data_IF_260065834989
#
_entry.id   IF_260065834989
#
_cell.length_a   1.000
_cell.length_b   1.000
_cell.length_c   1.000
_cell.angle_alpha   90.00
_cell.angle_beta   90.00
_cell.angle_gamma   90.00
#
_symmetry.space_group_name_H-M   'P 1'
#
loop_
_entity.id
_entity.type
_entity.pdbx_description
1 polymer ?
#
# COMPACT_ATOMS: atom_id res chain seq x y z
N UNK A 1 25.90 -20.36 -6.14
CA UNK A 1 25.78 -19.06 -7.00
C UNK A 1 25.02 -18.57 -6.93
N UNK A 2 24.56 -17.65 -6.69
CA UNK A 2 23.49 -16.40 -7.24
C UNK A 2 23.52 -16.42 -8.35
N UNK A 3 22.77 -16.93 -9.16
CA UNK A 3 22.25 -17.01 -10.66
C UNK A 3 22.04 -15.05 -10.70
N UNK A 4 22.88 -14.48 -11.56
CA UNK A 4 22.95 -13.33 -11.60
C UNK A 4 22.26 -12.96 -13.14
N UNK A 5 21.52 -13.67 -13.17
CA UNK A 5 20.05 -14.07 -14.55
C UNK A 5 18.72 -13.75 -14.08
N UNK A 6 17.83 -13.47 -14.96
CA UNK A 6 16.64 -14.24 -14.97
C UNK A 6 15.85 -13.58 -15.94
N UNK A 7 14.38 -14.26 -16.42
CA UNK A 7 13.68 -13.53 -17.36
C UNK A 7 13.27 -12.28 -17.12
N UNK A 8 12.79 -12.30 -15.91
CA UNK A 8 12.26 -10.83 -15.64
C UNK A 8 12.61 -10.48 -13.89
N UNK A 9 13.17 -9.04 -14.00
CA UNK A 9 13.73 -8.55 -13.11
C UNK A 9 12.68 -7.77 -12.70
N UNK A 10 12.53 -7.40 -11.15
CA UNK A 10 11.23 -6.54 -11.28
C UNK A 10 11.85 -5.84 -10.26
N UNK A 11 11.66 -4.62 -10.20
CA UNK A 11 12.37 -2.77 -9.17
C UNK A 11 11.42 -2.86 -8.28
N UNK A 12 11.28 -3.28 -6.67
CA UNK A 12 10.57 -2.49 -5.71
C UNK A 12 9.32 -4.29 -5.32
N UNK A 13 9.75 -4.12 -4.26
CA UNK A 13 8.92 -5.35 -3.65
C UNK A 13 7.65 -4.38 -2.99
N UNK A 14 7.35 -3.42 -3.39
CA UNK A 14 6.03 -3.13 -2.75
C UNK A 14 5.24 -4.10 -3.42
N UNK A 15 3.40 -3.80 -2.91
CA UNK A 15 2.48 -4.90 -3.14
C UNK A 15 2.40 -4.75 -4.45
N UNK A 16 2.67 -3.79 -5.31
CA UNK A 16 2.41 -3.65 -6.97
C UNK A 16 3.52 -5.16 -7.27
N UNK A 17 4.84 -4.59 -7.13
CA UNK A 17 6.38 -5.44 -7.85
C UNK A 17 5.95 -6.96 -7.05
N UNK A 18 5.27 -7.24 -5.18
CA UNK A 18 5.21 -8.46 -5.16
C UNK A 18 4.51 -9.36 -6.32
N UNK A 19 2.72 -8.53 -6.13
CA UNK A 19 1.68 -9.44 -7.10
C UNK A 19 2.56 -9.72 -8.65
N UNK A 20 3.15 -8.69 -8.71
CA UNK A 20 3.51 -9.00 -9.92
C UNK A 20 4.44 -9.92 -10.29
N UNK A 21 5.30 -10.10 -9.75
CA UNK A 21 6.54 -11.44 -9.55
C UNK A 21 5.40 -12.93 -8.71
N UNK A 22 4.43 -12.58 -7.94
CA UNK A 22 3.85 -13.85 -7.83
C UNK A 22 3.02 -14.53 -9.53
N UNK A 23 2.21 -13.26 -10.23
CA UNK A 23 1.52 -13.83 -11.13
C UNK A 23 2.27 -14.15 -12.21
N UNK A 24 3.56 -13.61 -12.46
CA UNK A 24 4.72 -14.16 -13.37
C UNK A 24 5.44 -15.34 -12.96
N UNK A 25 5.65 -15.99 -11.75
CA UNK A 25 6.28 -17.08 -11.04
C UNK A 25 4.96 -18.35 -11.58
N UNK A 26 3.97 -17.83 -11.05
CA UNK A 26 2.93 -18.94 -10.99
C UNK A 26 2.55 -19.82 -12.86
N UNK A 27 3.01 -18.93 -13.50
CA UNK A 27 2.96 -19.14 -15.31
C UNK A 27 4.71 -19.37 -15.82
N UNK A 28 5.13 -19.63 -14.31
CA UNK A 28 6.42 -20.54 -14.78
C UNK A 28 7.29 -19.65 -15.26
N UNK A 29 7.48 -18.52 -15.09
CA UNK A 29 8.46 -17.22 -15.19
C UNK A 29 9.30 -17.44 -14.21
N UNK A 30 10.95 -17.03 -14.59
CA UNK A 30 11.82 -17.04 -13.58
C UNK A 30 11.93 -15.40 -13.12
N UNK A 31 11.82 -15.17 -12.48
CA UNK A 31 11.57 -13.54 -11.59
C UNK A 31 12.66 -13.28 -10.59
N UNK A 32 12.80 -12.32 -10.38
CA UNK A 32 14.00 -11.84 -9.23
C UNK A 32 13.12 -10.40 -8.62
N UNK A 33 12.95 -9.98 -8.01
CA UNK A 33 12.18 -8.88 -7.02
C UNK A 33 13.10 -8.22 -6.20
N UNK A 34 13.33 -7.07 -6.61
CA UNK A 34 14.51 -6.20 -5.18
C UNK A 34 14.01 -5.14 -4.79
N UNK A 35 14.21 -5.20 -3.71
CA UNK A 35 14.25 -4.02 -2.82
C UNK A 35 15.45 -3.23 -2.18
N UNK A 36 15.22 -2.30 -2.39
CA UNK A 36 16.44 -1.40 -1.54
C UNK A 36 16.00 -1.47 0.16
N UNK A 37 15.00 -1.45 0.54
CA UNK A 37 14.85 -1.93 1.64
C UNK A 37 15.34 -2.72 2.47
N UNK A 38 15.99 -2.88 3.80
CA UNK A 38 16.10 -4.43 4.24
C UNK A 38 15.00 -5.10 4.88
N UNK A 39 14.95 -6.20 5.30
CA UNK A 39 13.77 -6.84 5.62
C UNK A 39 13.40 -6.56 7.07
N UNK A 40 14.16 -5.38 7.77
CA UNK A 40 13.92 -4.63 9.23
C UNK A 40 13.54 -3.42 9.24
N UNK A 41 13.36 -2.99 8.26
CA UNK A 41 12.53 -1.84 7.61
C UNK A 41 11.15 -1.17 7.93
N UNK A 42 11.03 -0.61 8.94
CA UNK A 42 9.72 -0.82 8.93
C UNK A 42 9.05 -0.39 7.38
N UNK A 43 7.57 -1.12 8.01
CA UNK A 43 6.17 -1.04 6.70
C UNK A 43 5.88 0.47 6.37
N UNK A 44 5.55 0.90 5.33
CA UNK A 44 4.90 2.19 5.37
C UNK A 44 3.31 2.30 5.93
N UNK A 45 3.17 3.09 7.06
CA UNK A 45 1.43 2.85 6.58
C UNK A 45 0.90 3.56 5.48
N UNK A 46 0.59 3.40 4.35
CA UNK A 46 -0.02 3.69 3.48
C UNK A 46 -1.46 2.62 3.11
N UNK A 47 -2.08 3.03 1.94
CA UNK A 47 -3.19 2.59 1.39
C UNK A 47 -4.03 1.68 2.70
N UNK A 48 -5.44 1.59 2.77
CA UNK A 48 -6.31 1.63 3.79
C UNK A 48 -7.27 0.67 2.69
N UNK A 49 -7.08 0.81 1.75
CA UNK A 49 -8.26 0.06 0.59
C UNK A 49 -7.69 -0.57 0.07
N UNK A 50 -8.25 -2.13 -0.53
CA UNK A 50 -8.20 -2.74 -1.77
C UNK A 50 -9.12 -2.97 -2.31
N UNK A 51 -9.29 -2.93 -3.54
CA UNK A 51 -10.44 -2.59 -4.26
C UNK A 51 -10.92 -3.85 -4.77
N UNK A 52 -12.51 -4.16 -5.30
CA UNK A 52 -12.95 -5.77 -5.60
C UNK A 52 -11.69 -5.90 -6.86
N UNK A 53 -11.21 -5.30 -8.13
CA UNK A 53 -10.27 -5.90 -8.70
C UNK A 53 -9.16 -6.42 -8.44
N UNK A 54 -8.39 -5.64 -7.25
CA UNK A 54 -7.29 -6.52 -6.35
C UNK A 54 -7.67 -7.65 -6.34
N UNK A 55 -9.19 -7.75 -5.08
CA UNK A 55 -9.49 -8.37 -4.46
C UNK A 55 -9.38 -10.00 -5.63
N UNK A 56 -10.03 -9.59 -6.76
CA UNK A 56 -10.10 -11.05 -7.69
C UNK A 56 -8.35 -11.04 -8.23
N UNK A 57 -7.53 -10.17 -8.35
CA UNK A 57 -6.31 -10.63 -8.36
C UNK A 57 -5.58 -11.31 -7.84
N UNK A 58 -5.57 -11.29 -6.35
CA UNK A 58 -5.44 -11.91 -5.06
C UNK A 58 -6.10 -13.39 -4.84
N UNK A 59 -7.56 -13.67 -5.18
CA UNK A 59 -8.15 -14.59 -5.10
C UNK A 59 -7.54 -15.46 -5.92
N UNK A 60 -7.50 -15.40 -7.45
CA UNK A 60 -6.47 -15.76 -7.96
C UNK A 60 -4.82 -16.27 -7.88
N UNK A 61 -4.52 -15.40 -7.09
CA UNK A 61 -3.11 -15.70 -6.68
C UNK A 61 -3.36 -17.05 -5.65
N UNK A 62 -4.52 -17.37 -5.15
CA UNK A 62 -5.02 -17.86 -3.46
C UNK A 62 -5.03 -17.32 -2.53
N UNK A 63 -4.68 -16.20 -2.53
CA UNK A 63 -4.34 -15.38 -1.27
C UNK A 63 -5.41 -14.53 -0.94
N UNK A 64 -6.92 -14.46 -1.22
CA UNK A 64 -8.21 -13.68 -1.24
C UNK A 64 -8.93 -13.98 0.51
N UNK A 65 -8.39 -15.49 0.68
CA UNK A 65 -9.31 -15.79 1.97
C UNK A 65 -8.25 -15.21 3.30
N UNK A 66 -6.59 -15.11 3.45
CA UNK A 66 -5.72 -14.83 4.13
C UNK A 66 -5.87 -13.72 4.10
N UNK A 67 -6.09 -12.70 3.30
CA UNK A 67 -6.05 -11.16 3.18
C UNK A 67 -7.81 -10.95 3.89
N UNK A 68 -8.46 -11.66 3.78
CA UNK A 68 -9.48 -11.75 4.19
C UNK A 68 -9.84 -11.40 5.63
N UNK A 69 -8.84 -12.17 6.38
CA UNK A 69 -8.59 -12.95 7.66
C UNK A 69 -8.09 -12.14 8.38
N UNK A 70 -7.34 -11.04 8.12
CA UNK A 70 -6.71 -9.85 8.64
C UNK A 70 -7.34 -8.64 8.66
N UNK A 71 -6.74 -7.46 8.98
CA UNK A 71 -7.61 -6.35 9.32
C UNK A 71 -8.28 -5.93 10.31
N UNK A 72 -8.92 -5.47 9.51
CA UNK A 72 -10.68 -5.48 10.93
C UNK A 72 -11.44 -6.72 10.83
N UNK A 73 -12.25 -6.72 12.21
CA UNK A 73 -13.13 -7.35 12.50
C UNK A 73 -14.31 -8.03 11.55
N UNK A 74 -15.11 -8.69 11.02
CA UNK A 74 -16.21 -8.86 9.85
C UNK A 74 -16.94 -7.80 10.45
N UNK A 75 -17.25 -7.45 11.62
CA UNK A 75 -18.31 -6.35 12.03
C UNK A 75 -18.02 -5.19 12.28
N UNK A 76 -16.80 -4.62 11.86
CA UNK A 76 -16.25 -3.32 12.09
C UNK A 76 -17.05 -1.78 10.83
N UNK A 77 -17.32 -1.28 11.16
CA UNK A 77 -18.00 -0.06 10.37
C UNK A 77 -16.99 0.51 9.16
N UNK A 78 -17.14 0.34 8.13
CA UNK A 78 -16.73 0.87 7.07
C UNK A 78 -16.85 2.16 6.85
N UNK A 79 -17.48 2.88 7.45
CA UNK A 79 -18.45 4.38 7.34
C UNK A 79 -17.02 5.45 7.59
N UNK A 80 -17.71 6.24 6.80
CA UNK A 80 -16.89 7.62 6.85
C UNK A 80 -17.38 8.91 7.53
N UNK A 81 -17.02 8.96 8.62
CA UNK A 81 -17.49 10.26 9.84
C UNK A 81 -17.34 11.58 9.12
N UNK A 82 -18.09 12.67 8.95
CA UNK A 82 -17.58 13.96 8.91
C UNK A 82 -18.12 14.65 10.16
N UNK A 83 -16.80 15.63 10.45
CA UNK A 83 -16.62 15.86 12.13
C UNK A 83 -15.98 17.14 11.91
N UNK A 84 -15.96 18.31 13.17
CA UNK A 84 -15.42 19.35 12.97
C UNK A 84 -14.23 19.10 13.81
N UNK A 85 -14.21 18.11 14.98
CA UNK A 85 -12.95 17.35 15.84
C UNK A 85 -13.22 15.97 15.64
N UNK A 86 -12.07 15.42 15.79
CA UNK A 86 -12.10 14.09 15.87
C UNK A 86 -13.13 13.57 17.04
N UNK A 87 -12.69 13.71 18.22
CA UNK A 87 -13.82 13.74 19.70
C UNK A 87 -14.99 14.28 19.76
N UNK A 88 -15.03 15.18 18.54
CA UNK A 88 -16.46 16.21 18.48
C UNK A 88 -17.92 15.57 18.03
N UNK A 89 -19.03 16.25 17.90
CA UNK A 89 -20.21 16.00 17.50
C UNK A 89 -20.20 15.74 15.96
N UNK A 90 -20.66 14.44 15.62
CA UNK A 90 -20.89 14.14 14.02
C UNK A 90 -21.92 15.04 13.46
N UNK A 91 -21.27 15.45 12.05
CA UNK A 91 -22.30 16.42 11.68
C UNK A 91 -23.10 15.77 10.35
N UNK A 92 -22.74 14.43 9.70
CA UNK A 92 -22.75 13.50 8.95
C UNK A 92 -22.10 12.15 8.52
N UNK A 93 -22.60 10.94 8.30
CA UNK A 93 -21.68 9.75 8.01
C UNK A 93 -22.04 9.67 6.61
N UNK A 94 -21.63 8.82 6.26
CA UNK A 94 -21.56 7.94 4.47
C UNK A 94 -21.68 6.71 5.21
N UNK A 95 -22.63 6.11 5.04
CA UNK A 95 -22.60 4.52 5.74
C UNK A 95 -22.34 3.55 4.31
N UNK A 96 -20.94 3.00 4.94
CA UNK A 96 -20.19 1.75 3.80
C UNK A 96 -20.84 0.69 4.57
N UNK A 97 -20.95 -0.71 3.96
CA UNK A 97 -21.30 -1.60 4.80
C UNK A 97 -19.97 -2.62 5.45
N UNK A 98 -20.31 -2.95 7.01
CA UNK A 98 -18.65 -3.68 7.46
C UNK A 98 -18.88 -5.11 6.05
N UNK A 99 -17.71 -6.06 6.64
CA UNK A 99 -17.66 -7.18 5.93
C UNK A 99 -18.67 -8.23 5.64
N UNK A 100 -19.54 -8.13 7.53
CA UNK A 100 -20.19 -8.86 7.81
C UNK A 100 -21.90 -7.94 7.31
N UNK A 101 -22.15 -7.22 7.24
CA UNK A 101 -23.30 -6.88 6.55
C UNK A 101 -23.16 -7.02 5.15
N UNK A 102 -22.05 -6.88 4.64
CA UNK A 102 -22.24 -7.50 2.65
C UNK A 102 -22.45 -8.74 2.57
N UNK A 103 -21.60 -9.60 3.64
CA UNK A 103 -22.07 -11.05 3.19
C UNK A 103 -23.72 -11.13 3.62
N UNK A 104 -24.71 -10.46 4.86
CA UNK A 104 -25.80 -10.34 4.74
C UNK A 104 -26.28 -9.95 3.77
N UNK A 105 -26.39 -9.12 2.83
CA UNK A 105 -26.64 -8.39 1.56
C UNK A 105 -27.48 -7.06 2.08
N UNK A 106 -26.48 -6.40 2.78
CA UNK A 106 -26.67 -5.12 3.14
C UNK A 106 -26.49 -4.23 2.18
N UNK A 107 -27.54 -3.20 1.45
CA UNK A 107 -27.10 -2.38 0.30
C UNK A 107 -26.28 -1.37 0.16
N UNK A 108 -25.75 -1.17 -0.47
CA UNK A 108 -24.60 -0.35 -0.86
C UNK A 108 -24.70 0.05 -2.40
N UNK A 109 -23.86 1.39 -2.40
CA UNK A 109 -23.79 1.96 -3.90
C UNK A 109 -23.05 1.01 -4.64
N UNK A 110 -22.33 0.20 -3.92
CA UNK A 110 -21.41 -0.79 -5.44
C UNK A 110 -22.01 -2.62 -4.90
N UNK A 111 -23.19 -2.28 -4.25
CA UNK A 111 -23.95 -3.88 -4.36
C UNK A 111 -24.16 -4.65 -5.24
N UNK A 112 -24.26 -3.98 -6.47
CA UNK A 112 -24.66 -4.56 -8.12
C UNK A 112 -22.99 -4.52 -8.82
N UNK A 113 -22.12 -3.75 -8.19
CA UNK A 113 -20.69 -4.05 -9.12
C UNK A 113 -20.83 -5.58 -9.64
N UNK A 114 -20.39 -5.84 -10.38
CA UNK A 114 -20.08 -7.18 -11.16
C UNK A 114 -18.60 -7.72 -10.42
N UNK A 115 -18.42 -8.39 -9.61
CA UNK A 115 -17.91 -8.54 -8.92
C UNK A 115 -18.03 -10.25 -7.83
N UNK A 116 -16.81 -10.80 -8.14
CA UNK A 116 -17.16 -12.09 -6.78
C UNK A 116 -16.35 -11.93 -5.87
N UNK A 117 -15.17 -10.87 -6.03
CA UNK A 117 -14.66 -9.96 -4.66
C UNK A 117 -14.97 -8.84 -4.42
N UNK A 118 -15.66 -8.47 -3.32
CA UNK A 118 -15.67 -7.39 -2.71
C UNK A 118 -14.38 -6.26 -2.39
N UNK A 119 -14.78 -5.17 -1.98
CA UNK A 119 -13.48 -4.31 -1.79
C UNK A 119 -13.48 -4.81 -0.09
N UNK A 120 -12.12 -4.89 0.08
CA UNK A 120 -11.65 -5.08 1.78
C UNK A 120 -10.93 -4.01 2.38
N UNK A 121 -11.64 -3.41 3.59
CA UNK A 121 -10.39 -2.59 4.09
C UNK A 121 -9.12 -3.56 5.18
N UNK A 122 -8.25 -2.96 4.54
CA UNK A 122 -6.98 -3.70 5.62
C UNK A 122 -5.58 -2.59 4.60
N UNK A 123 -4.74 -2.02 5.70
CA UNK A 123 -3.79 -1.15 5.81
C UNK A 123 -2.45 -2.19 5.42
N UNK A 124 -1.47 -1.24 4.16
CA UNK A 124 -0.60 -2.07 3.80
C UNK A 124 0.08 -3.10 4.51
N UNK A 125 0.58 -2.40 5.58
CA UNK A 125 0.78 -2.89 7.32
C UNK A 125 1.25 -4.21 7.16
N UNK A 126 -0.49 -4.78 7.04
CA UNK A 126 -0.37 -6.00 7.22
C UNK A 126 -0.92 -7.08 6.11
N UNK A 127 -0.67 -6.54 4.51
CA UNK A 127 -0.72 -6.54 3.43
C UNK A 127 0.45 -6.96 2.95
N UNK A 128 1.48 -6.75 3.61
CA UNK A 128 2.76 -6.65 2.61
C UNK A 128 3.67 -7.98 3.35
N UNK A 129 3.13 -8.22 4.11
CA UNK A 129 3.91 -9.58 4.85
C UNK A 129 3.23 -11.02 4.56
N UNK A 130 2.12 -10.70 4.38
CA UNK A 130 1.26 -11.53 3.60
C UNK A 130 1.61 -11.84 2.07
N UNK A 131 2.25 -10.74 1.42
CA UNK A 131 2.78 -10.90 0.33
C UNK A 131 4.11 -11.32 -0.18
N UNK A 132 4.74 -10.88 0.97
CA UNK A 132 6.26 -11.50 1.04
C UNK A 132 6.02 -12.85 1.25
N UNK A 133 6.15 -13.73 2.15
CA UNK A 133 5.55 -14.87 2.57
C UNK A 133 5.31 -15.84 1.96
N UNK A 134 4.20 -15.48 0.75
CA UNK A 134 3.68 -15.81 -0.26
C UNK A 134 4.93 -16.05 -1.26
N UNK A 135 5.57 -14.64 -1.47
CA UNK A 135 6.51 -14.88 -2.75
C UNK A 135 8.06 -15.69 -2.16
N UNK A 136 8.09 -15.83 -1.06
CA UNK A 136 9.08 -16.69 -0.64
C UNK A 136 9.02 -17.86 -0.66
N UNK A 137 7.57 -18.38 -0.57
CA UNK A 137 7.42 -19.66 -0.76
C UNK A 137 7.19 -20.42 -2.40
N UNK A 138 7.04 -19.18 -2.78
CA UNK A 138 6.61 -19.46 -4.53
C UNK A 138 8.20 -19.66 -5.26
N UNK A 139 7.96 -21.06 -5.97
CA UNK A 139 8.84 -21.85 -7.29
C UNK A 139 9.18 -20.38 -8.03
N UNK A 140 10.39 -19.92 -8.44
CA UNK A 140 10.72 -19.64 -9.95
C UNK A 140 10.87 -17.82 -9.03
N UNK A 141 9.98 -17.69 -8.38
CA UNK A 141 10.75 -16.20 -7.83
C UNK A 141 12.13 -16.33 -6.45
N UNK A 142 12.66 -15.36 -6.77
CA UNK A 142 14.05 -14.79 -6.03
C UNK A 142 13.19 -13.26 -5.47
N UNK A 143 12.66 -13.29 -3.96
CA UNK A 143 12.85 -11.86 -3.58
C UNK A 143 14.21 -11.84 -2.69
N UNK A 144 14.67 -10.51 -3.09
CA UNK A 144 15.93 -9.95 -2.27
C UNK A 144 15.68 -8.76 -1.66
N UNK A 145 16.19 -8.30 -0.89
CA UNK A 145 16.48 -7.17 0.26
C UNK A 145 17.85 -6.36 0.07
N UNK A 146 17.90 -5.22 0.31
CA UNK A 146 18.75 -4.49 0.72
C UNK A 146 19.65 -4.55 -0.55
N UNK A 147 18.98 -4.15 -1.90
CA UNK A 147 19.24 -4.11 -3.13
C UNK A 147 18.92 -3.21 -4.43
N UNK A 148 19.74 -1.82 -3.90
CA UNK A 148 19.26 -0.84 -4.62
C UNK A 148 19.68 -0.72 -6.10
N UNK A 149 18.60 -0.52 -6.50
CA UNK A 149 18.70 -0.65 -8.43
C UNK A 149 19.87 0.97 -8.60
N UNK A 150 21.08 0.85 -8.88
CA UNK A 150 21.80 2.10 -9.31
C UNK A 150 21.84 3.19 -10.94
N UNK A 151 21.83 1.67 -11.69
CA UNK A 151 21.39 2.17 -13.59
C UNK A 151 20.91 1.30 -13.95
N UNK A 152 20.21 1.13 -15.35
CA UNK A 152 19.60 0.39 -16.39
C UNK A 152 20.17 0.62 -17.18
N UNK A 153 20.81 -0.18 -18.17
CA UNK A 153 21.19 -0.42 -19.52
C UNK A 153 20.46 -1.27 -21.09
N UNK A 154 19.60 -1.16 -21.50
CA UNK A 154 18.61 -1.68 -22.50
C UNK A 154 19.66 -2.00 -23.50
N UNK A 155 20.33 -3.05 -23.71
CA UNK A 155 21.35 -3.82 -25.03
C UNK A 155 20.31 -3.99 -26.09
N UNK A 156 19.07 -4.40 -26.08
CA UNK A 156 17.97 -4.35 -27.21
C UNK A 156 17.78 -5.80 -27.22
N UNK A 157 18.73 -6.99 -26.44
CA UNK A 157 18.38 -8.39 -26.33
C UNK A 157 18.03 -8.54 -25.45
N UNK A 158 18.33 -7.91 -23.94
CA UNK A 158 18.10 -7.80 -22.61
C UNK A 158 18.39 -6.58 -21.83
N UNK A 159 17.81 -6.63 -20.47
CA UNK A 159 18.47 -5.30 -19.80
C UNK A 159 20.04 -5.67 -18.94
N UNK A 160 20.65 -4.95 -18.33
CA UNK A 160 21.26 -4.89 -17.33
C UNK A 160 21.02 -3.92 -16.48
N UNK A 161 20.58 -4.03 -15.16
CA UNK A 161 20.83 -3.68 -13.91
C UNK A 161 21.91 -3.86 -13.15
N UNK A 162 23.20 -2.35 -12.44
CA UNK A 162 23.79 -2.38 -11.86
C UNK A 162 22.73 -2.57 -10.56
N UNK A 163 23.49 -3.42 -9.57
CA UNK A 163 23.09 -3.37 -8.19
C UNK A 163 23.76 -2.98 -7.10
N UNK A 164 23.20 -2.06 -5.72
CA UNK A 164 24.41 -1.81 -4.47
C UNK A 164 23.57 -2.37 -3.30
N UNK A 165 24.36 -2.95 -2.35
CA UNK A 165 23.78 -2.84 -1.26
C UNK A 165 24.37 -1.90 -0.22
N UNK A 166 23.48 -2.34 0.89
CA UNK A 166 23.98 -0.81 2.08
C UNK A 166 25.39 -1.22 2.48
N UNK A 167 26.00 -2.54 2.14
CA UNK A 167 27.25 -2.43 2.51
C UNK A 167 28.26 -2.35 1.40
N UNK A 168 28.21 -1.29 -0.31
CA UNK A 168 28.83 -1.42 -0.80
C UNK A 168 29.10 -2.52 -1.91
N UNK A 169 28.46 -3.39 -1.81
CA UNK A 169 28.66 -4.44 -2.62
C UNK A 169 28.13 -4.10 -3.67
N UNK A 170 28.93 -4.05 -5.32
CA UNK A 170 28.16 -4.16 -6.45
C UNK A 170 28.41 -4.93 -7.38
N UNK A 171 27.03 -5.51 -7.64
CA UNK A 171 27.18 -6.40 -9.34
C UNK A 171 26.07 -5.99 -9.81
N UNK A 172 25.78 -6.49 -11.30
CA UNK A 172 25.01 -6.05 -12.20
C UNK A 172 23.99 -7.63 -12.49
N UNK A 173 23.33 -7.45 -12.95
CA UNK A 173 21.65 -8.26 -12.76
C UNK A 173 21.33 -8.39 -14.59
N UNK A 174 21.41 -9.62 -15.25
CA UNK A 174 20.94 -9.51 -17.07
C UNK A 174 19.79 -10.04 -16.74
N UNK A 175 18.42 -9.46 -17.55
CA UNK A 175 17.17 -10.20 -17.83
C UNK A 175 16.96 -10.17 -19.15
N UNK A 176 16.04 -10.72 -19.44
CA UNK A 176 15.24 -10.67 -20.89
C UNK A 176 14.14 -9.19 -20.71
N UNK A 177 13.36 -8.52 -19.60
CA UNK A 177 12.80 -7.67 -19.42
C UNK A 177 12.91 -7.13 -18.09
N UNK A 178 13.04 -5.95 -17.66
CA UNK A 178 12.70 -5.00 -16.74
C UNK A 178 11.41 -4.21 -16.26
N UNK A 179 10.93 -4.43 -14.76
CA UNK A 179 9.77 -4.27 -14.51
C UNK A 179 9.73 -2.77 -13.94
N UNK A 180 9.40 -1.80 -13.66
CA UNK A 180 9.77 -0.79 -12.50
C UNK A 180 8.68 -0.80 -11.77
N UNK A 181 8.46 -1.26 -10.48
CA UNK A 181 7.44 -1.11 -9.43
C UNK A 181 8.07 -0.21 -8.46
N UNK A 182 8.95 0.83 -8.40
CA UNK A 182 10.06 1.32 -7.57
C UNK A 182 9.32 2.69 -7.05
N UNK A 183 7.75 2.88 -7.57
CA UNK A 183 6.84 3.76 -6.73
C UNK A 183 7.36 5.44 -7.19
N UNK A 184 6.78 6.15 -6.67
CA UNK A 184 6.89 7.61 -7.07
C UNK A 184 7.72 8.04 -7.79
N UNK A 185 8.91 7.81 -7.15
CA UNK A 185 10.44 8.72 -7.29
C UNK A 185 10.84 7.79 -8.45
N UNK A 186 10.36 6.70 -8.75
CA UNK A 186 11.02 5.87 -9.40
C UNK A 186 12.25 6.23 -10.44
N UNK A 187 13.61 5.20 -10.35
CA UNK A 187 14.28 5.28 -11.18
C UNK A 187 14.10 4.88 -12.47
N UNK A 188 13.59 3.67 -12.34
CA UNK A 188 12.81 2.85 -13.92
C UNK A 188 12.16 4.16 -14.69
N UNK A 189 11.13 4.72 -14.28
CA UNK A 189 10.38 5.93 -15.02
C UNK A 189 11.68 6.95 -15.65
N UNK A 190 12.70 7.24 -14.50
CA UNK A 190 13.37 8.32 -15.38
C UNK A 190 14.59 8.05 -15.83
N UNK A 191 14.66 6.20 -15.75
CA UNK A 191 15.91 5.78 -17.01
C UNK A 191 15.37 5.17 -18.47
N UNK A 192 14.34 5.16 -18.75
CA UNK A 192 13.35 5.18 -19.62
C UNK A 192 12.74 6.44 -20.47
N UNK A 193 12.98 7.59 -19.46
CA UNK A 193 12.72 8.95 -20.38
C UNK A 193 10.99 8.79 -20.03
N UNK A 194 10.31 8.56 -19.00
CA UNK A 194 8.80 8.80 -19.15
C UNK A 194 9.01 9.48 -17.85
N UNK A 195 7.95 10.79 -18.13
CA UNK A 195 7.73 11.88 -17.22
C UNK A 195 5.97 12.05 -16.85
N UNK A 196 5.87 12.43 -15.18
CA UNK A 196 4.33 12.13 -14.96
C UNK A 196 4.15 13.66 -15.78
N UNK A 197 3.06 13.33 -16.46
CA UNK A 197 2.10 14.61 -16.40
C UNK A 197 1.04 15.02 -15.44
N UNK A 198 0.76 16.61 -15.73
CA UNK A 198 -0.32 16.73 -14.46
C UNK A 198 0.35 18.33 -12.99
N UNK A 199 -1.18 18.14 -12.41
CA UNK A 199 -0.20 19.33 -11.01
C UNK A 199 0.59 17.87 -10.23
N UNK A 200 1.58 18.45 -10.15
CA UNK A 200 2.55 17.69 -9.21
C UNK A 200 2.27 17.42 -8.04
N UNK A 201 1.85 18.69 -7.04
CA UNK A 201 0.93 18.90 -5.80
C UNK A 201 -0.48 19.18 -5.89
N UNK A 202 -1.33 18.63 -5.28
CA UNK A 202 -2.98 18.91 -5.38
C UNK A 202 -3.03 19.46 -3.75
N UNK A 203 -2.41 18.89 -3.03
CA UNK A 203 -2.31 18.99 -1.16
C UNK A 203 -1.08 17.86 -0.81
N UNK A 204 -0.44 19.13 -0.26
CA UNK A 204 0.53 18.99 1.21
C UNK A 204 0.03 18.00 1.85
N UNK A 205 0.88 16.88 2.71
CA UNK A 205 -0.19 16.39 3.79
C UNK A 205 1.08 15.65 4.35
N UNK A 206 1.12 16.48 6.12
CA UNK A 206 1.68 15.78 7.20
C UNK A 206 0.82 14.28 7.29
N UNK A 207 1.45 13.15 7.58
CA UNK A 207 0.79 11.70 7.80
C UNK A 207 1.85 11.80 9.53
N UNK A 208 0.83 11.30 10.32
CA UNK A 208 1.60 10.62 11.25
C UNK A 208 0.55 9.45 11.38
N UNK A 209 1.43 8.27 11.93
CA UNK A 209 0.88 6.77 12.57
C UNK A 209 1.14 7.10 14.09
N UNK A 210 -0.09 6.90 14.79
CA UNK A 210 -0.53 7.35 15.97
C UNK A 210 -0.71 5.43 16.78
N UNK A 211 0.01 5.62 17.91
CA UNK A 211 -1.19 4.68 18.74
C UNK A 211 -1.85 5.60 19.79
N UNK A 212 -3.29 5.75 20.25
CA UNK A 212 -3.56 6.50 20.75
C UNK A 212 -4.94 5.69 21.45
N UNK A 213 -4.73 4.93 22.48
CA UNK A 213 -5.48 4.04 23.34
C UNK A 213 -6.66 4.80 24.48
N UNK A 214 -7.41 4.21 24.00
CA UNK A 214 -9.23 5.11 24.74
C UNK A 214 -9.43 6.35 23.50
N UNK A 215 -8.68 6.68 22.42
CA UNK A 215 -9.45 7.50 21.23
C UNK A 215 -10.99 7.46 21.09
N UNK A 216 -10.67 5.71 20.93
CA UNK A 216 -12.24 5.64 20.41
C UNK A 216 -13.53 5.50 21.10
N UNK A 217 -13.11 5.21 22.21
CA UNK A 217 -14.25 5.49 23.41
C UNK A 217 -14.41 7.13 23.50
N UNK A 218 -14.03 8.03 23.39
CA UNK A 218 -13.79 9.51 23.53
C UNK A 218 -14.61 10.02 22.48
N UNK A 219 -14.71 9.18 21.09
CA UNK A 219 -15.40 9.55 20.28
C UNK A 219 -16.80 9.30 20.75
N UNK A 220 -17.82 10.69 20.85
CA UNK A 220 -18.95 10.69 20.88
C UNK A 220 -20.25 10.01 19.91
N UNK A 221 -19.88 9.08 18.94
CA UNK A 221 -20.24 7.96 17.81
C UNK A 221 -19.88 6.69 17.78
N UNK A 222 -20.86 5.88 16.89
CA UNK A 222 -20.49 5.11 16.34
C UNK A 222 -19.01 4.75 16.02
N UNK A 223 -18.10 3.60 16.48
CA UNK A 223 -16.41 3.64 15.50
C UNK A 223 -17.15 3.59 14.05
N UNK A 224 -15.88 4.10 13.03
CA UNK A 224 -15.95 4.30 11.51
C UNK A 224 -14.41 3.65 11.35
N UNK A 225 -14.41 3.56 9.97
CA UNK A 225 -13.18 3.56 9.61
C UNK A 225 -12.40 4.94 9.15
N UNK A 226 -13.38 5.60 8.69
CA UNK A 226 -12.57 7.12 8.41
C UNK A 226 -12.93 8.39 9.07
N UNK A 227 -12.19 9.54 9.26
CA UNK A 227 -13.22 10.59 9.77
C UNK A 227 -12.60 11.71 9.13
N UNK A 228 -14.04 12.39 8.25
CA UNK A 228 -12.83 13.70 7.64
C UNK A 228 -13.39 14.95 8.62
N UNK A 229 -12.01 15.90 8.95
CA UNK A 229 -12.33 16.83 10.04
C UNK A 229 -12.64 17.89 9.05
N UNK A 230 -13.30 18.72 9.38
CA UNK A 230 -13.26 20.40 8.89
C UNK A 230 -13.79 21.22 9.67
N UNK A 231 -12.47 21.85 10.11
CA UNK A 231 -12.69 23.20 11.29
C UNK A 231 -11.80 24.20 10.85
N UNK A 232 -11.67 25.44 11.11
CA UNK A 232 -10.85 26.78 10.50
C UNK A 232 -9.15 26.88 11.39
N UNK A 233 -9.14 25.62 12.01
CA UNK A 233 -7.73 25.58 13.04
C UNK A 233 -6.94 24.81 11.93
N UNK A 234 -7.39 23.58 11.33
CA UNK A 234 -6.85 22.56 10.46
C UNK A 234 -7.88 21.43 10.09
N UNK A 235 -8.00 20.97 8.56
CA UNK A 235 -8.20 20.30 7.96
C UNK A 235 -7.55 18.95 7.83
N UNK A 236 -8.21 17.88 7.50
CA UNK A 236 -7.46 16.44 7.92
C UNK A 236 -8.30 14.92 7.69
N UNK A 237 -7.63 13.89 7.75
CA UNK A 237 -8.52 12.83 7.97
C UNK A 237 -7.69 12.23 8.83
N UNK A 238 -8.55 10.95 9.32
CA UNK A 238 -8.18 10.23 10.33
C UNK A 238 -9.11 8.80 10.37
N UNK A 239 -7.95 8.11 9.63
CA UNK A 239 -8.77 6.76 9.24
C UNK A 239 -7.89 5.62 10.58
N UNK A 240 -8.69 5.02 10.67
CA UNK A 240 -8.73 3.77 11.58
C UNK A 240 -7.67 2.60 11.19
N UNK A 241 -6.49 2.26 11.59
CA UNK A 241 -5.57 1.20 11.06
C UNK A 241 -5.84 -0.69 10.90
N UNK A 242 -6.64 -0.77 12.68
CA UNK A 242 -7.29 -2.23 12.75
C UNK A 242 -8.00 -1.46 14.49
N UNK A 243 -8.30 -2.31 14.79
CA UNK A 243 -9.49 -2.22 16.05
C UNK A 243 -8.56 -1.97 17.25
N UNK A 244 -7.28 -1.41 16.84
CA UNK A 244 -6.24 -1.42 18.97
C UNK A 244 -6.18 -0.02 18.56
N UNK A 245 -6.50 0.95 18.19
CA UNK A 245 -6.53 2.06 18.77
C UNK A 245 -5.47 2.44 18.06
N UNK A 246 -5.15 2.46 16.74
CA UNK A 246 -3.98 2.71 15.88
C UNK A 246 -4.29 3.66 14.79
N UNK A 247 -3.66 4.43 14.41
CA UNK A 247 -4.94 5.43 13.57
C UNK A 247 -3.39 6.36 12.76
N UNK A 248 -4.09 6.25 10.86
CA UNK A 248 -2.92 7.27 10.33
C UNK A 248 -3.90 8.77 10.62
N UNK A 249 -3.03 9.67 10.30
CA UNK A 249 -3.42 11.09 10.96
C UNK A 249 -3.14 12.31 9.75
N UNK A 250 -4.09 12.36 9.08
CA UNK A 250 -3.35 13.43 7.59
C UNK A 250 -3.66 14.82 8.26
N UNK A 251 -2.22 16.05 8.43
CA UNK A 251 -2.80 16.93 8.53
C UNK A 251 -2.90 17.51 7.27
N UNK A 252 -3.86 18.30 6.56
CA UNK A 252 -3.57 19.51 5.21
C UNK A 252 -2.81 20.77 5.51
N UNK A 253 -1.38 20.05 4.78
CA UNK A 253 -0.74 21.71 4.91
C UNK A 253 -1.81 22.49 4.14
N UNK A 254 -1.30 24.40 5.03
CA UNK A 254 -1.72 25.24 3.59
C UNK A 254 -0.79 25.72 3.11
N UNK A 255 -1.03 26.48 1.74
CA UNK A 255 -0.28 27.07 1.03
C UNK A 255 0.84 28.01 1.61
N UNK A 256 2.16 27.48 1.29
CA UNK A 256 3.44 27.69 2.07
C UNK A 256 3.57 27.70 3.24
N UNK A 257 3.10 26.32 4.22
CA UNK A 257 3.06 26.10 5.16
C UNK A 257 4.41 25.07 4.67
N UNK A 258 5.57 25.14 5.65
CA UNK A 258 6.02 24.20 6.04
C UNK A 258 6.18 23.03 6.62
N UNK A 259 6.26 21.72 6.11
CA UNK A 259 5.92 20.86 7.17
C UNK A 259 6.15 20.28 8.71
N UNK A 260 7.54 21.11 9.15
CA UNK A 260 8.21 21.25 10.05
C UNK A 260 7.49 22.09 11.14
N UNK A 261 7.03 22.79 10.81
CA UNK A 261 5.98 23.81 11.12
C UNK A 261 5.03 23.57 12.04
N UNK A 262 4.37 22.12 11.29
CA UNK A 262 3.10 21.70 12.25
C UNK A 262 3.74 21.31 13.90
N UNK A 263 3.44 21.82 14.62
CA UNK A 263 3.76 21.00 15.84
C UNK A 263 2.76 20.28 16.50
N UNK A 264 3.13 19.13 17.23
CA UNK A 264 2.54 17.93 17.57
C UNK A 264 1.93 17.90 18.87
N UNK A 265 1.91 19.20 19.36
CA UNK A 265 1.04 19.65 20.66
C UNK A 265 0.16 20.53 20.49
#
# INVERSE_FOLDING_TARGET
MHKDTCQVLIVGAGPVGLVAGLDLAQRGIDVIVLDQRTNFDPLTVRCNHISSRSMEIFRRLGLADEIRAGGFTDGFPHDVSIRLTVTGREMARIKIPSRAGRKAGEQSEDAEWPTLEPPHRMNQIFLEPILQEKAENTQGLRLQFDQEVTHISDLGDRVLAGIRSSKGIKREISSNYLIGCDGGGSLVRKEIGAELEGDAIVQRVQSSFIHAPGLTAMMQAEPCWGILNFNPRRSGTVYSIDNDDRFLVHNYLRPGEAFESVDRD
#
